data_IF_165977079139
#
_entry.id   IF_165977079139
#
_cell.length_a   1.000
_cell.length_b   1.000
_cell.length_c   1.000
_cell.angle_alpha   90.00
_cell.angle_beta   90.00
_cell.angle_gamma   90.00
#
_symmetry.space_group_name_H-M   'P 1'
#
loop_
_entity.id
_entity.type
_entity.pdbx_description
1 polymer ?
#
# COMPACT_ATOMS: atom_id res chain seq x y z
N UNK A 1 29.21 -7.41 6.52
CA UNK A 1 27.78 -7.18 6.65
C UNK A 1 27.76 -9.32 5.71
N UNK A 2 27.63 -10.21 6.88
CA UNK A 2 27.44 -11.56 6.74
C UNK A 2 26.01 -12.10 6.81
N UNK A 3 25.34 -12.82 6.26
CA UNK A 3 23.86 -13.68 6.29
C UNK A 3 22.81 -12.22 6.37
N UNK A 4 21.64 -12.63 6.77
CA UNK A 4 20.44 -11.76 6.97
C UNK A 4 20.02 -10.36 7.19
N UNK A 5 21.01 -9.92 7.23
CA UNK A 5 21.77 -8.25 8.09
C UNK A 5 20.73 -7.47 6.81
N UNK A 6 20.01 -6.25 7.18
CA UNK A 6 19.46 -5.66 6.98
C UNK A 6 20.36 -4.31 6.29
N UNK A 7 20.63 -3.91 4.74
CA UNK A 7 20.93 -2.90 4.32
C UNK A 7 21.00 -1.36 4.78
N UNK A 8 22.28 -0.96 5.25
CA UNK A 8 21.25 0.47 6.32
C UNK A 8 20.79 1.14 5.69
N UNK A 9 21.10 1.83 4.33
CA UNK A 9 19.89 2.25 3.54
C UNK A 9 18.66 2.02 3.66
N UNK A 10 18.26 0.42 3.79
CA UNK A 10 17.00 0.00 3.72
C UNK A 10 15.87 0.83 4.98
N UNK A 11 16.78 0.76 6.31
CA UNK A 11 16.60 1.39 7.49
C UNK A 11 15.69 2.41 7.53
N UNK A 12 17.02 3.59 6.38
CA UNK A 12 16.68 5.52 5.98
C UNK A 12 15.33 4.80 5.28
N UNK A 13 15.23 4.32 3.99
CA UNK A 13 13.87 3.86 3.57
C UNK A 13 12.94 3.60 3.72
N UNK A 14 12.90 2.67 4.88
CA UNK A 14 11.56 2.60 5.79
C UNK A 14 11.02 3.59 6.31
N UNK A 15 12.22 4.32 7.49
CA UNK A 15 11.65 5.83 8.27
C UNK A 15 11.45 6.85 7.38
N UNK A 16 11.57 6.91 6.08
CA UNK A 16 10.93 7.62 5.01
C UNK A 16 9.56 7.34 4.23
N UNK A 17 9.69 6.11 4.86
CA UNK A 17 8.38 5.66 4.28
C UNK A 17 7.09 5.73 5.04
N UNK A 18 7.61 5.30 6.56
CA UNK A 18 6.86 5.98 7.64
C UNK A 18 6.93 7.16 7.55
N UNK A 19 7.35 8.45 7.69
CA UNK A 19 6.85 9.65 7.49
C UNK A 19 5.87 10.63 6.31
N UNK A 20 6.16 9.59 5.10
CA UNK A 20 5.52 9.60 4.07
C UNK A 20 3.99 9.60 4.63
N UNK A 21 3.81 8.01 4.78
CA UNK A 21 2.65 8.04 4.96
C UNK A 21 1.67 8.33 5.98
N UNK A 22 2.38 8.24 7.10
CA UNK A 22 1.80 8.98 8.53
C UNK A 22 1.52 10.32 8.36
N UNK A 23 2.07 11.70 7.57
CA UNK A 23 1.65 12.66 7.32
C UNK A 23 0.79 13.18 5.83
N UNK A 24 1.53 12.71 4.88
CA UNK A 24 0.36 13.02 3.96
C UNK A 24 -1.15 12.11 3.75
N UNK A 25 -1.25 10.70 4.73
CA UNK A 25 -2.76 10.87 4.50
C UNK A 25 -3.12 11.66 5.38
N UNK A 26 -2.85 11.80 6.45
CA UNK A 26 -3.70 12.84 7.32
C UNK A 26 -4.16 14.42 6.75
N UNK A 27 -3.61 14.86 5.59
CA UNK A 27 -3.32 15.55 4.72
C UNK A 27 -4.25 15.33 3.52
N UNK A 28 -4.18 14.04 3.13
CA UNK A 28 -5.32 13.41 2.27
C UNK A 28 -6.55 13.87 2.70
N UNK A 29 -6.78 13.22 3.95
CA UNK A 29 -7.97 12.77 4.73
C UNK A 29 -9.19 14.54 4.91
N UNK A 30 -7.60 15.44 5.32
CA UNK A 30 -8.68 16.89 5.50
C UNK A 30 -8.61 17.32 4.27
N UNK A 31 -7.75 17.00 2.54
CA UNK A 31 -8.86 17.56 1.64
C UNK A 31 -9.29 17.03 1.32
N UNK A 32 -9.56 15.78 1.21
CA UNK A 32 -11.19 15.10 0.77
C UNK A 32 -12.34 15.45 2.03
N UNK A 33 -11.96 16.40 2.68
CA UNK A 33 -13.25 16.38 3.64
C UNK A 33 -13.58 15.35 4.71
N UNK A 34 -12.80 14.57 4.75
CA UNK A 34 -12.97 13.41 6.07
C UNK A 34 -12.59 14.06 7.47
N UNK A 35 -11.65 15.02 7.42
CA UNK A 35 -11.52 15.66 8.79
C UNK A 35 -11.35 16.99 8.65
N UNK A 36 -11.25 18.08 9.61
CA UNK A 36 -10.23 18.98 9.80
C UNK A 36 -9.16 18.94 10.66
N UNK A 37 -7.89 20.26 9.97
CA UNK A 37 -7.06 20.50 10.85
C UNK A 37 -7.09 20.58 12.30
N UNK A 38 -8.01 20.88 12.55
CA UNK A 38 -8.80 21.02 14.14
C UNK A 38 -9.08 19.73 14.72
N UNK A 39 -9.81 18.69 13.81
CA UNK A 39 -9.79 17.56 14.56
C UNK A 39 -8.70 16.90 14.79
N UNK A 40 -7.59 16.99 13.91
CA UNK A 40 -5.78 16.22 13.86
C UNK A 40 -5.56 17.15 15.11
N UNK A 41 -5.61 17.86 15.22
CA UNK A 41 -4.82 18.94 16.17
C UNK A 41 -5.25 18.49 17.69
N UNK A 42 -6.36 18.43 17.59
CA UNK A 42 -7.27 18.26 18.87
C UNK A 42 -6.63 16.48 18.94
N UNK A 43 -6.94 15.67 17.98
CA UNK A 43 -6.18 14.26 18.46
C UNK A 43 -4.66 14.19 18.82
N UNK A 44 -4.29 14.92 18.20
CA UNK A 44 -2.76 14.80 18.76
C UNK A 44 -2.56 15.65 19.73
N UNK A 45 -3.22 16.44 20.31
CA UNK A 45 -3.34 17.33 21.20
C UNK A 45 -3.83 16.50 22.33
N UNK A 46 -4.69 15.47 22.34
CA UNK A 46 -5.27 14.49 23.64
C UNK A 46 -4.02 13.50 24.37
N UNK A 47 -3.80 13.67 25.56
CA UNK A 47 -3.13 12.61 26.35
C UNK A 47 -4.16 12.05 27.20
N UNK A 48 -4.31 11.33 27.76
CA UNK A 48 -5.31 10.98 29.20
C UNK A 48 -5.13 11.17 30.23
N UNK A 49 -3.92 11.58 30.55
CA UNK A 49 -2.79 11.71 31.78
C UNK A 49 -2.77 13.73 31.78
N UNK A 50 -3.26 14.17 30.67
CA UNK A 50 -3.56 15.67 30.73
C UNK A 50 -2.35 16.50 29.93
N UNK A 51 -2.27 17.34 29.25
CA UNK A 51 -1.44 18.21 28.46
C UNK A 51 0.29 18.09 28.73
N UNK A 52 0.10 17.93 30.19
CA UNK A 52 1.47 18.45 30.68
C UNK A 52 2.62 17.01 30.56
N UNK A 53 1.92 15.44 29.98
CA UNK A 53 2.13 14.02 29.66
C UNK A 53 2.07 14.07 28.35
N UNK A 54 1.99 15.21 27.14
CA UNK A 54 2.37 15.33 25.88
C UNK A 54 3.50 14.72 25.38
N UNK A 55 3.79 14.23 24.62
CA UNK A 55 4.73 13.92 23.61
C UNK A 55 5.55 15.52 23.63
N UNK A 56 7.00 15.61 23.89
CA UNK A 56 7.69 17.63 23.87
C UNK A 56 7.47 17.23 21.94
N UNK A 57 7.47 16.03 21.07
CA UNK A 57 7.76 17.28 19.49
C UNK A 57 5.97 16.68 19.35
N UNK A 58 5.21 16.20 19.66
CA UNK A 58 3.71 16.59 19.15
C UNK A 58 3.54 17.68 20.23
N UNK A 59 3.96 18.38 20.94
CA UNK A 59 3.27 19.82 22.13
C UNK A 59 3.48 20.60 21.04
N UNK A 60 4.70 20.41 20.88
CA UNK A 60 5.79 21.32 19.94
C UNK A 60 5.07 21.90 18.70
N UNK A 61 4.85 20.88 17.87
CA UNK A 61 4.22 21.02 16.59
C UNK A 61 2.74 21.43 17.09
N UNK A 62 2.07 20.94 17.57
CA UNK A 62 0.43 21.58 17.91
C UNK A 62 1.01 22.87 18.32
N UNK A 63 1.49 23.75 19.12
CA UNK A 63 1.27 25.17 19.46
C UNK A 63 1.89 25.62 17.86
N UNK A 64 3.12 24.83 17.32
CA UNK A 64 3.36 25.82 15.95
C UNK A 64 2.36 26.04 15.50
N UNK A 65 1.59 24.42 14.80
CA UNK A 65 0.55 24.82 13.88
C UNK A 65 -0.37 25.45 14.10
N UNK A 66 -0.86 25.95 15.33
CA UNK A 66 -2.22 26.51 15.60
C UNK A 66 -1.54 28.18 15.93
N UNK A 67 -0.46 28.56 15.83
CA UNK A 67 0.27 30.06 15.61
C UNK A 67 0.01 29.77 14.38
N UNK A 68 0.75 29.49 13.57
CA UNK A 68 0.49 29.43 12.17
C UNK A 68 -1.21 29.72 11.49
N UNK A 69 -1.96 28.83 11.83
CA UNK A 69 -3.10 29.50 11.47
C UNK A 69 -3.86 30.17 12.13
N UNK A 70 -3.21 30.87 13.22
CA UNK A 70 -3.40 32.63 14.06
C UNK A 70 -2.73 33.24 13.09
N UNK A 71 -2.12 33.38 12.80
CA UNK A 71 -1.45 34.33 11.79
C UNK A 71 -2.14 34.34 10.58
N UNK A 72 -2.01 33.28 9.40
CA UNK A 72 -2.64 32.80 8.62
C UNK A 72 -4.29 33.51 8.38
N UNK A 73 -4.88 33.43 9.48
CA UNK A 73 -5.90 33.86 9.82
C UNK A 73 -6.39 35.37 9.72
N UNK A 74 -5.13 35.95 10.11
CA UNK A 74 -5.64 37.48 9.91
C UNK A 74 -5.26 38.32 8.73
N UNK A 75 -5.20 37.10 7.82
CA UNK A 75 -4.61 37.55 6.61
C UNK A 75 -5.98 37.79 5.85
N UNK A 76 -7.41 37.14 5.93
CA UNK A 76 -8.72 37.36 5.93
C UNK A 76 -8.70 36.49 4.73
N UNK A 77 -8.49 35.25 4.69
CA UNK A 77 -8.35 34.33 3.49
C UNK A 77 -9.70 33.80 3.52
N UNK A 78 -10.16 32.64 1.91
CA UNK A 78 -11.17 32.05 2.23
C UNK A 78 -11.14 31.29 3.33
N UNK A 79 -12.16 30.39 4.18
CA UNK A 79 -12.10 29.51 5.13
C UNK A 79 -11.66 27.95 4.49
N UNK A 80 -11.74 27.42 3.00
CA UNK A 80 -11.08 26.65 2.34
C UNK A 80 -9.89 27.08 2.08
N UNK A 81 -9.45 28.09 1.74
CA UNK A 81 -7.99 28.20 1.48
C UNK A 81 -7.06 28.27 2.66
N UNK A 82 -7.65 28.95 3.71
CA UNK A 82 -6.85 28.94 5.21
C UNK A 82 -7.10 27.61 5.57
N UNK A 83 -7.77 26.93 5.99
CA UNK A 83 -7.60 25.04 5.98
C UNK A 83 -6.50 24.42 4.67
N UNK A 84 -6.42 24.91 3.90
CA UNK A 84 -5.32 24.18 2.80
C UNK A 84 -4.08 24.93 3.22
N UNK A 85 -4.14 25.87 3.33
CA UNK A 85 -2.57 26.62 3.75
C UNK A 85 -2.04 25.75 4.83
N UNK A 86 -3.08 26.26 5.81
CA UNK A 86 -2.32 25.45 7.17
C UNK A 86 -2.04 24.01 7.30
N UNK A 87 -2.78 23.65 6.91
CA UNK A 87 -2.61 21.55 6.19
C UNK A 87 -1.13 21.58 5.19
N UNK A 88 -1.11 22.04 4.72
CA UNK A 88 0.43 22.20 4.05
C UNK A 88 1.40 22.53 4.83
N UNK A 89 1.23 23.71 5.65
CA UNK A 89 2.63 24.38 6.63
C UNK A 89 2.56 23.15 7.85
N UNK A 90 1.45 22.77 8.12
CA UNK A 90 1.43 21.54 9.29
C UNK A 90 2.27 20.42 8.89
N UNK A 91 1.50 19.75 7.42
CA UNK A 91 2.70 18.74 6.65
C UNK A 91 4.33 19.13 6.63
N UNK A 92 4.48 19.97 6.36
CA UNK A 92 6.19 21.06 6.38
C UNK A 92 7.21 20.55 7.64
N UNK A 93 6.21 20.92 8.58
CA UNK A 93 6.37 21.05 9.90
C UNK A 93 7.00 20.05 10.37
N UNK A 94 5.92 19.03 10.24
CA UNK A 94 5.90 17.72 10.69
C UNK A 94 7.08 16.61 10.08
N UNK A 95 6.87 17.10 8.81
CA UNK A 95 7.81 15.96 8.17
C UNK A 95 9.68 16.51 8.22
N UNK A 96 9.79 18.12 8.62
CA UNK A 96 10.92 18.57 9.08
C UNK A 96 11.72 17.76 10.42
N UNK A 97 10.46 18.02 11.31
CA UNK A 97 10.71 17.61 12.88
C UNK A 97 11.36 15.96 12.65
N UNK A 98 10.51 15.29 11.84
CA UNK A 98 10.32 13.94 11.56
C UNK A 98 11.30 13.33 11.24
N UNK A 99 11.88 14.01 9.87
CA UNK A 99 13.61 13.53 9.01
C UNK A 99 14.64 14.00 10.43
N UNK A 100 14.39 15.22 10.84
CA UNK A 100 15.73 15.70 11.29
C UNK A 100 15.61 14.92 13.07
N UNK A 101 14.52 14.05 13.65
CA UNK A 101 14.51 13.27 14.25
C UNK A 101 15.00 11.71 13.88
N UNK A 102 14.95 11.03 13.00
CA UNK A 102 15.58 9.98 12.31
C UNK A 102 16.51 10.41 11.98
N UNK A 103 17.32 11.35 11.12
CA UNK A 103 18.52 11.48 10.79
C UNK A 103 19.66 11.27 11.98
N UNK A 104 18.59 12.16 13.33
CA UNK A 104 19.60 12.18 14.45
C UNK A 104 19.67 10.51 15.45
N UNK A 105 18.90 9.42 15.07
CA UNK A 105 18.57 8.73 15.30
C UNK A 105 19.42 7.23 14.73
N UNK A 106 19.49 7.99 13.25
CA UNK A 106 20.68 7.19 12.66
C UNK A 106 21.66 7.75 12.91
N UNK A 107 22.65 8.44 13.18
CA UNK A 107 23.46 8.94 14.08
C UNK A 107 24.00 8.58 15.41
N UNK A 108 23.12 8.53 15.99
CA UNK A 108 23.13 7.77 17.66
C UNK A 108 23.56 6.55 17.23
N UNK A 109 22.67 5.86 16.19
CA UNK A 109 23.21 4.12 16.38
C UNK A 109 24.00 3.76 15.09
N UNK A 110 24.56 4.64 14.52
CA UNK A 110 25.41 4.27 13.42
C UNK A 110 26.49 3.01 13.32
N UNK A 111 26.73 2.82 14.31
CA UNK A 111 27.74 1.72 14.44
C UNK A 111 27.04 0.39 14.95
N UNK A 112 25.85 0.22 15.51
CA UNK A 112 24.74 -1.38 15.37
C UNK A 112 24.20 -1.13 14.00
N UNK A 113 24.08 0.20 13.74
CA UNK A 113 23.53 -0.05 11.92
C UNK A 113 24.34 -1.06 10.81
N UNK A 114 25.59 -0.26 11.08
CA UNK A 114 26.26 -0.47 10.22
C UNK A 114 27.37 -1.55 10.08
N UNK A 115 27.56 -2.13 11.31
CA UNK A 115 27.89 -3.51 11.93
C UNK A 115 26.69 -4.81 12.10
N UNK A 116 25.16 -4.27 11.25
CA UNK A 116 24.09 -5.08 10.83
C UNK A 116 23.90 -5.81 12.25
N UNK A 117 24.08 -4.97 13.24
CA UNK A 117 23.21 -5.64 14.71
C UNK A 117 22.07 -4.42 15.19
N UNK A 118 21.52 -3.42 14.46
CA UNK A 118 20.49 -2.52 14.76
C UNK A 118 19.49 -3.75 14.29
N UNK A 119 18.49 -3.75 15.83
CA UNK A 119 16.97 -4.46 15.63
C UNK A 119 16.05 -3.71 15.93
N UNK A 120 15.44 -3.47 14.51
CA UNK A 120 14.43 -2.06 15.06
C UNK A 120 13.98 -1.47 13.81
N UNK A 121 13.28 -0.37 14.19
CA UNK A 121 12.65 0.50 12.79
C UNK A 121 13.44 1.89 13.28
N UNK A 122 13.76 2.98 12.24
CA UNK A 122 14.76 3.84 12.97
C UNK A 122 13.49 5.26 13.28
N UNK A 123 12.47 4.67 13.12
CA UNK A 123 11.07 5.96 13.30
C UNK A 123 10.85 5.71 14.86
N UNK A 124 11.03 4.11 15.30
CA UNK A 124 10.82 4.05 16.61
C UNK A 124 11.77 4.46 17.46
N UNK A 125 13.13 4.42 16.91
CA UNK A 125 14.38 4.52 17.85
C UNK A 125 14.25 6.11 18.25
N UNK A 126 13.78 7.14 17.49
CA UNK A 126 13.55 8.65 17.02
C UNK A 126 13.12 8.61 18.22
N UNK A 127 13.14 10.39 18.32
CA UNK A 127 11.92 11.24 19.32
C UNK A 127 10.98 11.12 18.22
N UNK A 128 10.57 11.23 17.25
CA UNK A 128 9.44 11.15 16.40
C UNK A 128 8.67 10.39 16.42
N UNK A 129 8.92 9.15 17.05
CA UNK A 129 8.07 7.63 17.39
C UNK A 129 6.39 8.53 17.59
N UNK A 130 6.37 9.13 18.72
CA UNK A 130 5.12 9.69 19.37
C UNK A 130 4.06 10.30 18.45
N UNK A 131 4.82 10.71 17.57
CA UNK A 131 4.09 11.73 16.58
C UNK A 131 3.92 10.38 15.26
N UNK A 132 4.48 10.06 15.19
CA UNK A 132 3.92 9.01 13.81
C UNK A 132 3.14 8.75 14.08
N UNK A 133 2.78 7.77 15.76
CA UNK A 133 2.20 6.83 16.08
C UNK A 133 0.60 7.37 16.34
N UNK A 134 0.78 8.87 16.80
CA UNK A 134 -0.28 9.61 16.52
C UNK A 134 -1.00 9.84 15.37
N UNK A 135 -0.56 10.04 14.38
CA UNK A 135 -0.68 10.34 12.94
C UNK A 135 -1.31 9.27 12.25
N UNK A 136 -0.67 8.06 12.57
CA UNK A 136 -1.15 7.15 12.05
C UNK A 136 -2.37 6.56 13.35
N UNK A 137 -2.45 6.72 13.82
CA UNK A 137 -4.04 6.28 15.30
C UNK A 137 -4.84 7.25 14.09
N UNK A 138 -4.67 8.81 14.06
CA UNK A 138 -5.61 10.08 13.78
C UNK A 138 -6.40 9.39 11.87
N UNK A 139 -5.53 8.55 11.29
CA UNK A 139 -5.21 8.33 9.96
C UNK A 139 -6.68 7.01 9.83
N UNK A 140 -6.09 5.64 10.90
CA UNK A 140 -7.36 4.79 11.05
C UNK A 140 -8.66 5.07 11.58
N UNK A 141 -8.31 6.20 12.34
CA UNK A 141 -9.79 6.58 13.05
C UNK A 141 -10.64 7.55 11.95
N UNK A 142 -10.27 8.13 10.90
CA UNK A 142 -10.41 9.39 10.39
C UNK A 142 -10.69 9.30 8.77
N UNK A 143 -9.57 8.58 8.42
CA UNK A 143 -9.43 8.25 6.70
C UNK A 143 -9.70 7.06 6.72
N UNK A 144 -9.27 6.00 7.31
CA UNK A 144 -9.36 4.48 6.34
C UNK A 144 -10.66 3.59 7.02
N UNK A 145 -10.96 4.34 8.20
CA UNK A 145 -12.51 4.00 8.80
C UNK A 145 -13.63 3.91 7.92
N UNK A 146 -13.22 5.52 6.67
CA UNK A 146 -14.39 5.90 6.40
C UNK A 146 -14.89 5.09 5.06
N UNK A 147 -16.86 5.28 5.20
CA UNK A 147 -17.29 4.42 4.60
C UNK A 147 -17.12 4.11 2.80
N UNK A 148 -16.33 5.94 2.52
CA UNK A 148 -16.05 5.82 0.96
C UNK A 148 -14.81 4.87 1.06
N UNK A 149 -13.83 4.58 1.70
CA UNK A 149 -12.53 4.19 1.54
C UNK A 149 -12.98 2.34 1.73
N UNK A 150 -13.96 2.15 2.79
CA UNK A 150 -14.56 0.95 2.85
C UNK A 150 -14.98 0.02 1.09
N UNK A 151 -15.46 1.35 0.99
CA UNK A 151 -16.37 0.80 -0.51
C UNK A 151 -15.77 0.55 -1.65
N UNK A 152 -14.54 1.50 -1.61
CA UNK A 152 -13.58 1.21 -2.81
C UNK A 152 -12.91 -0.04 -2.34
N UNK A 153 -12.60 -0.29 -0.98
CA UNK A 153 -11.45 -1.25 -1.03
C UNK A 153 -12.48 -3.33 -1.01
N UNK A 154 -13.50 -2.65 -0.51
CA UNK A 154 -14.60 -3.92 -0.87
C UNK A 154 -14.59 -4.57 -2.45
N UNK A 155 -14.97 -2.93 -3.10
CA UNK A 155 -15.06 -3.52 -4.97
C UNK A 155 -13.64 -4.09 -5.61
N UNK A 156 -13.15 -3.33 -4.93
CA UNK A 156 -11.46 -3.87 -5.03
C UNK A 156 -10.79 -5.10 -5.07
N UNK A 157 -11.36 -5.71 -3.88
CA UNK A 157 -11.22 -7.31 -3.34
C UNK A 157 -12.47 -8.31 -4.12
N UNK A 158 -13.66 -7.87 -4.23
CA UNK A 158 -14.84 -8.60 -5.31
C UNK A 158 -14.09 -8.61 -6.68
N UNK A 159 -13.45 -7.53 -7.15
CA UNK A 159 -13.07 -7.43 -8.65
C UNK A 159 -11.65 -8.21 -8.54
N UNK A 160 -10.71 -8.39 -7.63
CA UNK A 160 -9.95 -9.00 -7.85
C UNK A 160 -10.02 -10.70 -7.96
N UNK A 161 -10.99 -10.78 -6.74
CA UNK A 161 -11.15 -12.28 -6.56
C UNK A 161 -11.05 -13.10 -7.78
N UNK A 162 -13.00 -12.29 -8.36
CA UNK A 162 -13.55 -12.61 -9.37
C UNK A 162 -12.44 -12.37 -10.89
N UNK A 163 -11.26 -12.10 -11.25
CA UNK A 163 -10.47 -11.26 -11.95
C UNK A 163 -9.64 -13.03 -11.52
N UNK A 164 -9.02 -13.10 -10.48
CA UNK A 164 -8.37 -14.40 -10.58
C UNK A 164 -8.97 -15.45 -10.33
N UNK A 165 -10.67 -15.85 -10.37
CA UNK A 165 -10.84 -16.97 -11.24
C UNK A 165 -11.10 -17.39 -12.34
N UNK A 166 -10.89 -15.74 -12.94
CA UNK A 166 -10.93 -15.90 -14.44
C UNK A 166 -9.40 -16.42 -15.65
N UNK A 167 -9.13 -15.81 -14.90
CA UNK A 167 -7.07 -16.25 -15.08
C UNK A 167 -7.10 -17.73 -14.19
N UNK A 168 -7.29 -18.20 -13.61
CA UNK A 168 -7.10 -19.22 -13.54
C UNK A 168 -7.78 -20.32 -14.33
N UNK A 169 -9.16 -19.90 -14.67
CA UNK A 169 -9.32 -20.87 -15.50
C UNK A 169 -8.52 -20.65 -17.35
N UNK A 170 -8.20 -20.01 -17.55
CA UNK A 170 -6.86 -19.61 -18.71
C UNK A 170 -5.71 -20.16 -18.41
N UNK A 171 -5.39 -20.50 -16.86
CA UNK A 171 -4.14 -20.58 -16.47
C UNK A 171 -3.94 -22.78 -16.76
N UNK A 172 -5.10 -23.00 -15.67
CA UNK A 172 -5.25 -24.43 -15.80
C UNK A 172 -6.02 -24.91 -16.58
N UNK A 173 -6.83 -24.56 -17.59
CA UNK A 173 -7.60 -25.58 -18.55
C UNK A 173 -7.00 -25.58 -19.81
N UNK A 174 -6.23 -26.55 -19.56
CA UNK A 174 -5.32 -27.09 -21.05
C UNK A 174 -5.38 -28.49 -21.13
N UNK A 175 -5.00 -28.88 -22.73
CA UNK A 175 -5.31 -30.28 -22.94
C UNK A 175 -4.50 -31.34 -22.53
N UNK A 176 -3.05 -30.87 -22.73
CA UNK A 176 -1.99 -31.30 -21.88
C UNK A 176 -1.38 -30.68 -20.22
N UNK A 177 -1.70 -31.33 -19.06
CA UNK A 177 -1.64 -30.71 -18.06
C UNK A 177 0.02 -30.51 -17.82
N UNK A 178 1.04 -31.65 -18.66
CA UNK A 178 2.69 -31.72 -18.17
C UNK A 178 3.28 -30.54 -19.47
N UNK A 179 2.47 -30.23 -20.41
CA UNK A 179 2.88 -29.36 -21.44
C UNK A 179 2.16 -27.81 -21.10
N UNK A 180 3.34 -27.13 -20.43
CA UNK A 180 2.53 -25.41 -19.66
C UNK A 180 2.04 -24.60 -21.34
N UNK A 181 2.36 -24.82 -22.69
CA UNK A 181 2.22 -24.27 -23.60
C UNK A 181 1.31 -25.03 -24.19
N UNK A 182 0.43 -26.13 -23.95
CA UNK A 182 -0.36 -26.43 -24.92
C UNK A 182 -1.63 -25.70 -25.03
N UNK A 183 -2.61 -26.15 -25.78
CA UNK A 183 -3.81 -25.19 -25.90
C UNK A 183 -4.45 -25.56 -25.05
N UNK A 184 -5.66 -24.15 -24.96
CA UNK A 184 -6.43 -24.23 -24.25
C UNK A 184 -7.72 -25.31 -23.99
N UNK A 185 -8.50 -26.21 -23.26
CA UNK A 185 -9.63 -26.59 -23.93
C UNK A 185 -11.08 -26.01 -24.43
N UNK A 186 -11.10 -24.74 -23.99
CA UNK A 186 -12.07 -24.02 -23.79
C UNK A 186 -11.98 -22.80 -24.44
N UNK A 187 -12.88 -22.37 -25.56
CA UNK A 187 -12.82 -20.86 -26.09
C UNK A 187 -12.22 -19.48 -25.30
N UNK A 188 -13.41 -19.67 -23.96
CA UNK A 188 -13.49 -19.01 -22.64
C UNK A 188 -11.77 -19.21 -22.02
N UNK A 189 -11.06 -20.10 -21.70
CA UNK A 189 -9.80 -20.28 -21.16
C UNK A 189 -8.61 -19.81 -22.49
N UNK A 190 -8.79 -19.99 -23.57
CA UNK A 190 -7.82 -19.79 -24.98
C UNK A 190 -7.99 -17.90 -24.81
N UNK A 191 -9.41 -17.70 -24.63
CA UNK A 191 -9.01 -16.32 -24.69
C UNK A 191 -8.72 -15.59 -23.74
N UNK A 192 -8.76 -16.07 -22.63
CA UNK A 192 -8.14 -15.46 -20.97
C UNK A 192 -6.70 -15.67 -21.20
N UNK A 193 -6.31 -16.62 -21.37
CA UNK A 193 -4.65 -17.19 -21.34
C UNK A 193 -3.93 -15.84 -22.15
N UNK A 194 -4.76 -15.88 -23.59
CA UNK A 194 -4.24 -14.91 -24.70
C UNK A 194 -3.64 -13.39 -24.26
N UNK A 195 -5.06 -13.19 -22.81
CA UNK A 195 -4.72 -11.79 -22.63
C UNK A 195 -3.78 -11.61 -21.19
N UNK A 196 -3.06 -12.68 -21.22
CA UNK A 196 -2.10 -12.97 -20.20
C UNK A 196 -0.60 -12.47 -20.87
N UNK A 197 -0.13 -11.38 -20.13
CA UNK A 197 1.90 -10.67 -20.59
C UNK A 197 2.16 -12.07 -21.39
N UNK A 198 2.88 -11.57 -22.25
CA UNK A 198 3.78 -12.65 -23.48
C UNK A 198 5.18 -12.90 -22.42
N UNK A 199 4.93 -11.65 -21.68
CA UNK A 199 6.35 -11.76 -20.78
C UNK A 199 6.51 -13.21 -19.54
N UNK A 200 5.41 -12.58 -18.72
CA UNK A 200 4.94 -14.01 -18.17
C UNK A 200 4.87 -15.55 -18.46
N UNK A 201 3.88 -15.35 -19.71
CA UNK A 201 3.84 -16.99 -20.52
C UNK A 201 5.00 -17.64 -20.30
N UNK A 202 6.01 -16.32 -21.09
CA UNK A 202 7.05 -16.85 -21.87
C UNK A 202 8.46 -17.80 -20.36
N UNK A 203 7.98 -16.88 -19.38
CA UNK A 203 9.17 -17.72 -17.94
C UNK A 203 8.07 -18.67 -17.78
N UNK A 204 6.73 -19.08 -17.84
CA UNK A 204 5.81 -20.00 -17.45
C UNK A 204 6.09 -21.33 -18.15
N UNK A 205 6.02 -20.83 -19.44
CA UNK A 205 6.30 -21.93 -20.62
C UNK A 205 7.20 -22.56 -20.83
N UNK A 206 8.24 -21.91 -19.84
CA UNK A 206 9.65 -22.42 -19.89
C UNK A 206 10.59 -22.14 -21.49
N UNK A 207 10.15 -21.00 -21.76
CA UNK A 207 10.88 -20.70 -23.06
C UNK A 207 12.43 -19.66 -22.77
N UNK A 208 12.51 -19.20 -21.70
CA UNK A 208 13.95 -18.74 -20.83
C UNK A 208 14.19 -19.21 -19.82
N UNK A 209 15.52 -19.96 -19.98
CA UNK A 209 16.03 -20.66 -19.32
C UNK A 209 16.96 -20.04 -18.37
N UNK A 210 17.16 -18.93 -18.36
CA UNK A 210 17.79 -17.91 -17.28
C UNK A 210 17.18 -17.80 -16.02
N UNK A 211 15.89 -17.79 -15.75
CA UNK A 211 15.20 -17.18 -14.82
C UNK A 211 14.37 -18.86 -14.13
N UNK A 212 14.68 -19.56 -14.66
CA UNK A 212 14.19 -21.13 -14.69
C UNK A 212 15.54 -21.91 -14.05
N UNK A 213 16.33 -21.51 -12.51
CA UNK A 213 17.47 -22.23 -12.27
C UNK A 213 16.96 -23.82 -11.92
N UNK A 214 15.92 -23.70 -11.58
CA UNK A 214 15.29 -25.23 -11.22
C UNK A 214 14.46 -25.97 -12.02
N UNK A 215 14.65 -26.75 -12.83
CA UNK A 215 13.30 -27.57 -13.56
C UNK A 215 12.44 -28.38 -12.81
N UNK A 216 12.83 -28.28 -11.48
CA UNK A 216 11.97 -29.64 -10.56
C UNK A 216 10.94 -28.51 -9.95
N UNK A 217 10.55 -27.09 -10.18
CA UNK A 217 9.49 -26.61 -9.53
C UNK A 217 8.23 -27.19 -9.92
N UNK A 218 7.35 -27.55 -9.16
CA UNK A 218 5.86 -27.87 -9.51
C UNK A 218 5.16 -27.42 -10.34
N UNK A 219 4.26 -28.18 -11.22
CA UNK A 219 3.86 -27.82 -12.49
C UNK A 219 2.54 -26.60 -11.65
N UNK A 220 1.97 -26.96 -10.41
CA UNK A 220 1.00 -26.10 -9.63
C UNK A 220 1.33 -24.64 -8.85
N UNK A 221 2.75 -25.01 -8.61
CA UNK A 221 3.61 -23.78 -8.20
C UNK A 221 3.78 -22.09 -9.42
N UNK A 222 4.19 -23.05 -10.63
CA UNK A 222 4.84 -22.32 -11.96
C UNK A 222 2.77 -21.60 -12.01
N UNK A 223 1.44 -22.44 -11.87
CA UNK A 223 0.84 -21.57 -12.27
C UNK A 223 -0.07 -20.49 -11.61
N UNK A 224 0.32 -20.55 -9.82
CA UNK A 224 0.00 -20.16 -8.59
C UNK A 224 0.95 -18.88 -9.44
N UNK A 225 2.60 -18.69 -9.51
CA UNK A 225 3.57 -18.26 -9.76
C UNK A 225 2.70 -17.00 -11.23
N UNK A 226 2.81 -17.81 -12.40
CA UNK A 226 1.97 -17.02 -13.04
C UNK A 226 0.78 -16.35 -12.85
N UNK A 227 -0.74 -16.78 -11.98
CA UNK A 227 -1.31 -15.75 -11.51
C UNK A 227 -0.79 -14.36 -10.91
N UNK A 228 -0.12 -14.56 -9.82
CA UNK A 228 0.02 -13.89 -9.34
C UNK A 228 0.90 -12.64 -9.66
N UNK A 229 2.10 -13.13 -10.59
CA UNK A 229 2.48 -12.41 -11.18
C UNK A 229 1.48 -11.23 -12.58
N UNK A 230 0.86 -12.15 -13.09
CA UNK A 230 -0.08 -11.34 -13.99
C UNK A 230 -1.02 -10.26 -12.98
N UNK A 231 -1.36 -10.67 -11.45
CA UNK A 231 -2.10 -9.92 -11.08
C UNK A 231 -1.55 -8.79 -10.29
N UNK A 232 -0.32 -8.90 -9.75
CA UNK A 232 0.82 -8.09 -9.22
C UNK A 232 1.50 -6.99 -10.03
N UNK A 233 1.21 -7.52 -11.40
CA UNK A 233 1.72 -6.13 -12.21
C UNK A 233 0.51 -5.54 -12.94
N UNK A 234 -0.83 -5.46 -12.57
CA UNK A 234 -1.36 -4.45 -13.21
C UNK A 234 -2.01 -3.48 -12.30
N UNK A 235 -2.08 -2.04 -12.93
CA UNK A 235 -2.79 -0.79 -12.86
C UNK A 235 -4.13 -1.29 -12.19
N UNK A 236 -4.47 -0.33 -11.08
CA UNK A 236 -6.06 -0.78 -10.81
C UNK A 236 -6.99 -0.45 -11.79
N UNK A 237 -6.85 0.87 -12.79
CA UNK A 237 -7.28 0.49 -13.99
C UNK A 237 -7.72 -0.66 -15.19
N UNK A 238 -6.33 -1.11 -15.05
CA UNK A 238 -6.17 -2.01 -15.87
C UNK A 238 -6.60 -3.32 -15.66
N UNK A 239 -6.93 -3.74 -13.97
CA UNK A 239 -7.45 -4.69 -13.38
C UNK A 239 -9.12 -4.37 -13.82
N UNK A 240 -9.66 -3.24 -13.41
CA UNK A 240 -11.36 -3.24 -13.69
C UNK A 240 -11.55 -3.52 -15.20
N UNK A 241 -11.00 -2.90 -15.84
CA UNK A 241 -10.90 -3.25 -17.43
C UNK A 241 -10.95 -4.55 -17.44
N UNK A 242 -10.14 -5.30 -17.48
CA UNK A 242 -9.77 -6.58 -17.70
C UNK A 242 -10.84 -7.62 -17.14
N UNK A 243 -11.13 -7.39 -15.70
CA UNK A 243 -12.25 -7.89 -15.32
C UNK A 243 -13.49 -7.92 -16.18
N UNK A 244 -13.32 -6.56 -16.29
CA UNK A 244 -15.29 -6.36 -17.05
C UNK A 244 -15.05 -6.98 -18.36
N UNK A 245 -14.22 -7.11 -19.09
CA UNK A 245 -13.81 -7.90 -20.31
C UNK A 245 -14.09 -9.19 -20.02
N UNK A 246 -13.59 -9.88 -19.47
CA UNK A 246 -14.37 -11.28 -18.91
C UNK A 246 -15.42 -11.06 -18.63
N UNK A 247 -15.65 -10.52 -18.03
CA UNK A 247 -17.06 -10.90 -17.11
C UNK A 247 -18.24 -10.64 -18.52
N UNK A 248 -17.82 -9.85 -19.59
CA UNK A 248 -18.93 -9.78 -21.13
C UNK A 248 -18.52 -11.48 -21.57
N UNK A 249 -17.31 -11.60 -21.81
CA UNK A 249 -17.47 -13.35 -21.98
C UNK A 249 -17.87 -14.43 -21.64
N UNK A 250 -17.83 -14.14 -20.02
CA UNK A 250 -18.17 -15.69 -19.16
C UNK A 250 -19.32 -16.21 -19.37
N UNK A 251 -20.08 -17.05 -19.96
CA UNK A 251 -21.09 -17.09 -19.45
C UNK A 251 -20.93 -18.36 -18.63
N UNK A 252 -21.81 -18.33 -17.25
CA UNK A 252 -22.06 -19.09 -16.40
C UNK A 252 -22.46 -20.35 -17.30
N UNK A 253 -22.18 -21.37 -16.63
CA UNK A 253 -22.18 -22.87 -17.14
C UNK A 253 -23.79 -23.04 -16.22
N UNK A 254 -24.30 -22.79 -15.99
CA UNK A 254 -25.85 -23.15 -15.10
C UNK A 254 -25.53 -24.90 -15.70
N UNK A 255 -25.29 -25.80 -14.49
CA UNK A 255 -26.11 -27.31 -15.00
C UNK A 255 -27.34 -26.98 -15.61
N UNK A 256 -27.65 -27.23 -16.55
CA UNK A 256 -28.83 -27.87 -17.78
C UNK A 256 -29.41 -28.93 -16.92
N UNK A 257 -30.64 -28.33 -16.43
CA UNK A 257 -31.50 -29.25 -15.53
C UNK A 257 -31.39 -30.97 -16.35
N UNK A 258 -30.82 -31.97 -16.14
CA UNK A 258 -30.84 -33.11 -16.78
C UNK A 258 -29.85 -33.47 -17.57
N UNK A 259 -28.70 -33.12 -17.78
CA UNK A 259 -27.61 -33.61 -17.61
C UNK A 259 -27.07 -34.56 -16.29
N UNK A 260 -27.22 -36.01 -16.77
CA UNK A 260 -26.52 -36.74 -15.69
C UNK A 260 -25.18 -36.51 -14.92
N UNK A 261 -24.84 -36.36 -13.50
CA UNK A 261 -23.63 -36.56 -12.84
C UNK A 261 -22.70 -37.45 -13.17
#
# INVERSE_FOLDING_TARGET
>A
MEGDARHPLALVMEACDDIAYSVLDAEDAIKKGLASLNDLLASLGYHPGGEDQLDPVVSHLCKLSRWEYDVLRRQKLHPRELQDVATQKFRVHAIHLMVSAVAQAFKDNYHDIVNGNFDGELIKASQAAALCDALKDFDRQNAFSHKTVLEIELNGYNTLNRLMDFLWIGISDRKDYKNLDSKRNSPFSAYVYSRISKNYRRIFEGKVKQYHSDAGLPIRYKEMQLLTDMVSGMTDQFCIDLHDDFLKHYRRMYPVNGTPS
#
